data_IF_355710834261
#
_entry.id   IF_355710834261
#
_cell.length_a   1.000
_cell.length_b   1.000
_cell.length_c   1.000
_cell.angle_alpha   90.00
_cell.angle_beta   90.00
_cell.angle_gamma   90.00
#
_symmetry.space_group_name_H-M   'P 1'
#
loop_
_entity.id
_entity.type
_entity.pdbx_description
1 polymer ?
#
# COMPACT_ATOMS: atom_id res chain seq x y z
N UNK A 1 17.56 1.22 34.88
CA UNK A 1 17.23 -0.03 33.89
C UNK A 1 16.40 0.25 33.39
N UNK A 2 16.70 0.53 31.64
CA UNK A 2 16.09 0.59 30.75
C UNK A 2 15.26 -0.31 30.10
N UNK A 3 14.03 -0.76 30.43
CA UNK A 3 13.48 -1.97 30.16
C UNK A 3 13.16 -1.77 28.25
N UNK A 4 14.22 -2.66 27.33
CA UNK A 4 13.95 -2.25 26.32
C UNK A 4 12.91 -3.66 25.89
N UNK A 5 11.82 -3.18 25.86
CA UNK A 5 10.52 -4.28 25.42
C UNK A 5 10.93 -4.68 24.24
N UNK A 6 11.95 -5.94 24.13
CA UNK A 6 11.13 -6.60 22.86
C UNK A 6 10.35 -6.89 22.42
N UNK A 7 9.64 -6.33 21.14
CA UNK A 7 8.37 -6.55 20.48
C UNK A 7 8.49 -7.82 20.24
N UNK A 8 7.90 -9.00 20.80
CA UNK A 8 7.60 -10.39 20.58
C UNK A 8 7.24 -10.75 19.94
N UNK A 9 6.07 -9.93 18.98
CA UNK A 9 4.99 -10.76 18.41
C UNK A 9 5.36 -10.69 16.32
N UNK A 10 5.74 -11.84 15.48
CA UNK A 10 5.97 -11.72 14.57
C UNK A 10 5.24 -10.70 13.87
N UNK A 11 5.78 -9.73 12.90
CA UNK A 11 4.93 -8.81 11.96
C UNK A 11 3.76 -9.79 11.35
N UNK A 12 2.35 -9.22 11.73
CA UNK A 12 1.33 -9.89 11.29
C UNK A 12 1.18 -10.02 9.48
N UNK A 13 1.60 -11.16 8.73
CA UNK A 13 0.96 -11.27 7.36
C UNK A 13 0.36 -10.71 6.75
N UNK A 14 -0.05 -9.89 6.04
CA UNK A 14 -1.45 -9.05 5.25
C UNK A 14 -2.52 -9.97 5.50
N UNK A 15 -3.78 -9.51 5.29
CA UNK A 15 -5.23 -10.78 4.90
C UNK A 15 -5.34 -10.76 3.28
N UNK A 16 -4.83 -9.28 3.00
CA UNK A 16 -4.70 -9.29 1.02
C UNK A 16 -3.90 -8.40 0.50
N UNK A 17 -3.47 -8.87 -0.39
CA UNK A 17 -2.68 -8.19 -1.33
C UNK A 17 -3.04 -8.31 -2.70
N UNK A 18 -3.02 -7.12 -3.40
CA UNK A 18 -3.43 -6.95 -4.60
C UNK A 18 -1.91 -6.48 -5.46
N UNK A 19 -2.18 -6.73 -6.75
CA UNK A 19 -1.04 -6.22 -7.82
C UNK A 19 -1.58 -5.94 -8.70
N UNK A 20 -0.89 -4.62 -9.29
CA UNK A 20 -1.48 -4.47 -10.78
C UNK A 20 0.25 -3.98 -11.33
N UNK A 21 0.10 -4.37 -12.86
CA UNK A 21 1.40 -4.36 -13.64
C UNK A 21 1.49 -3.25 -14.44
N UNK A 22 1.78 -2.19 -14.38
CA UNK A 22 1.63 -0.42 -15.56
C UNK A 22 3.37 -0.87 -16.18
N UNK A 23 3.15 -1.65 -16.95
CA UNK A 23 4.49 -1.45 -17.92
C UNK A 23 5.46 -2.59 -17.32
N UNK A 24 6.70 -1.55 -17.05
CA UNK A 24 7.82 -2.02 -16.37
C UNK A 24 7.91 -1.68 -14.65
N UNK A 25 6.75 -1.27 -14.39
CA UNK A 25 6.18 -1.01 -12.27
C UNK A 25 5.17 -1.96 -12.53
N UNK A 26 5.45 -2.80 -10.84
CA UNK A 26 4.52 -3.24 -10.12
C UNK A 26 4.11 -2.51 -9.32
N UNK A 27 2.74 -2.12 -9.10
CA UNK A 27 2.02 -1.60 -7.93
C UNK A 27 1.67 -2.98 -7.19
N UNK A 28 1.93 -3.14 -5.55
CA UNK A 28 1.80 -3.82 -5.21
C UNK A 28 1.10 -3.30 -3.44
N UNK A 29 -0.18 -3.42 -3.42
CA UNK A 29 -1.00 -2.67 -2.26
C UNK A 29 -1.29 -3.74 -1.28
N UNK A 30 -1.20 -4.11 0.32
CA UNK A 30 -1.38 -5.04 0.99
C UNK A 30 -2.51 -4.16 2.16
N UNK A 31 -3.33 -5.38 2.67
CA UNK A 31 -4.78 -5.27 3.13
C UNK A 31 -4.33 -6.09 4.52
N UNK A 32 -4.95 -5.65 5.81
CA UNK A 32 -5.64 -5.90 6.58
C UNK A 32 -6.57 -5.78 6.89
N UNK A 33 -7.43 -7.12 6.82
CA UNK A 33 -8.89 -7.08 7.69
C UNK A 33 -9.25 -6.42 8.64
N UNK A 34 -10.03 -5.15 9.03
CA UNK A 34 -10.18 -4.35 10.35
C UNK A 34 -11.45 -4.51 10.11
N UNK A 35 -12.58 -5.35 11.90
CA UNK A 35 -14.15 -5.29 11.80
C UNK A 35 -14.60 -4.17 11.40
N UNK A 36 -13.84 -2.89 11.78
CA UNK A 36 -14.74 -1.60 11.28
C UNK A 36 -14.44 -0.80 10.09
N UNK A 37 -13.42 -1.96 9.31
CA UNK A 37 -13.20 -1.15 8.35
C UNK A 37 -13.88 -1.71 6.74
N UNK A 38 -14.25 -0.61 5.97
CA UNK A 38 -15.10 -0.98 4.45
C UNK A 38 -14.14 -0.77 3.75
N UNK A 39 -12.62 -0.57 4.04
CA UNK A 39 -11.69 0.10 2.92
C UNK A 39 -10.68 -1.33 2.95
N UNK A 40 -10.97 -1.92 1.19
CA UNK A 40 -10.49 -3.12 0.76
C UNK A 40 -8.69 -2.54 0.62
N UNK A 41 -8.17 -3.69 0.03
CA UNK A 41 -7.07 -3.78 -0.88
C UNK A 41 -7.21 -3.30 -2.24
N UNK A 42 -8.15 -3.27 -2.43
CA UNK A 42 -8.70 -3.19 -4.20
C UNK A 42 -9.12 -1.50 -3.94
N UNK A 43 -9.96 -1.23 -2.81
CA UNK A 43 -10.27 0.55 -2.86
C UNK A 43 -9.12 1.34 -2.74
N UNK A 44 -8.04 0.88 -1.74
CA UNK A 44 -6.86 1.58 -1.75
C UNK A 44 -6.17 1.38 -2.98
N UNK A 45 -5.77 0.26 -3.84
CA UNK A 45 -5.03 0.39 -4.93
C UNK A 45 -5.79 1.57 -6.23
N UNK A 46 -7.20 1.48 -6.35
CA UNK A 46 -7.57 2.73 -6.82
C UNK A 46 -7.32 4.13 -6.52
N UNK A 47 -7.10 4.47 -5.35
CA UNK A 47 -6.38 5.54 -4.73
C UNK A 47 -4.64 5.85 -5.26
N UNK A 48 -4.15 4.24 -5.78
CA UNK A 48 -3.16 4.57 -6.12
C UNK A 48 -2.40 4.34 -7.05
N UNK A 49 -3.50 4.20 -8.13
CA UNK A 49 -3.94 4.21 -9.67
C UNK A 49 -4.02 5.65 -10.00
N UNK A 50 -4.33 6.52 -9.11
CA UNK A 50 -4.93 8.04 -9.46
C UNK A 50 -3.90 8.62 -8.77
N UNK A 51 -3.20 8.18 -7.54
CA UNK A 51 -1.89 8.91 -7.53
C UNK A 51 -0.61 9.02 -8.25
N UNK A 52 -0.13 7.79 -8.54
CA UNK A 52 0.71 7.34 -9.91
C UNK A 52 0.44 8.20 -11.48
N UNK A 53 -0.57 8.19 -11.65
CA UNK A 53 -1.14 8.82 -12.89
C UNK A 53 -0.50 10.32 -12.97
N UNK A 54 -1.11 10.87 -11.87
CA UNK A 54 -1.28 12.07 -11.35
C UNK A 54 0.40 12.68 -10.95
N UNK A 55 0.86 11.87 -10.37
CA UNK A 55 2.75 11.83 -10.58
C UNK A 55 3.56 11.40 -11.99
N UNK A 56 2.87 10.91 -12.73
CA UNK A 56 3.40 10.53 -14.40
C UNK A 56 2.97 11.71 -14.70
N UNK A 57 1.76 12.55 -15.02
CA UNK A 57 1.80 13.95 -15.40
C UNK A 57 2.47 14.61 -14.75
N UNK A 58 2.79 14.74 -13.53
CA UNK A 58 3.56 15.97 -13.07
C UNK A 58 5.60 15.81 -13.59
N UNK A 59 5.47 14.67 -14.26
CA UNK A 59 6.84 14.27 -14.50
C UNK A 59 7.65 14.58 -16.26
N UNK A 60 5.96 14.93 -16.83
CA UNK A 60 5.80 15.13 -18.06
C UNK A 60 5.76 16.83 -18.38
N UNK A 61 5.44 17.58 -17.13
CA UNK A 61 4.71 19.06 -17.12
C UNK A 61 5.97 19.39 -16.57
N UNK A 62 7.33 18.79 -16.34
CA UNK A 62 8.18 19.75 -15.73
C UNK A 62 9.62 20.26 -16.78
N UNK A 63 9.37 21.26 -16.90
CA UNK A 63 10.62 21.61 -17.89
C UNK A 63 11.99 21.25 -18.05
#
# INVERSE_FOLDING_TARGET
>A
MAENKQNTTPERRPDCVTEIRMGNTVLVVSGFFKKDTTDTAADKMMKVLEAEAAAGHKAQLSP
#
